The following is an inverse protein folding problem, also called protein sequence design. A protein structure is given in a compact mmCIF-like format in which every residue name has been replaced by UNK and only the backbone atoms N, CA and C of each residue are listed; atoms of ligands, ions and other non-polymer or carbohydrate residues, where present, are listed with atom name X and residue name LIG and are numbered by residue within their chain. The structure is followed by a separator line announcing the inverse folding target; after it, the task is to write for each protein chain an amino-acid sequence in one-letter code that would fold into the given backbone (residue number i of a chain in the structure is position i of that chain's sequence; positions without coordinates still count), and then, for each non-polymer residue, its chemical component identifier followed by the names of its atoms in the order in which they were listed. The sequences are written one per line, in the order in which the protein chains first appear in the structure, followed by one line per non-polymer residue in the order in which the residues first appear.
data_IF_710261640385
#
_entry.id   IF_710261640385
#
_cell.length_a   1.000
_cell.length_b   1.000
_cell.length_c   1.000
_cell.angle_alpha   90.00
_cell.angle_beta   90.00
_cell.angle_gamma   90.00
#
_symmetry.space_group_name_H-M   'P 1'
#
loop_
_entity.id
_entity.type
_entity.pdbx_description
1 polymer ?
#
# COMPACT_ATOMS: atom_id res chain seq x y z
N UNK A 1 54.40 0.50 65.39
CA UNK A 1 55.35 1.04 64.90
C UNK A 1 54.85 1.08 63.54
N UNK A 2 55.35 2.52 62.61
CA UNK A 2 55.60 2.36 61.28
C UNK A 2 55.05 2.12 60.13
N UNK A 3 53.79 3.10 59.54
CA UNK A 3 53.83 3.41 57.93
C UNK A 3 55.60 3.98 57.71
N UNK A 4 55.33 4.07 56.57
CA UNK A 4 54.84 4.45 55.16
C UNK A 4 55.41 4.27 53.72
N UNK A 5 54.95 4.09 52.55
CA UNK A 5 54.65 5.07 51.34
C UNK A 5 54.11 4.39 50.41
N UNK A 6 53.00 4.81 49.82
CA UNK A 6 53.18 6.15 49.04
C UNK A 6 53.36 6.11 47.03
N UNK A 7 52.37 5.51 46.03
CA UNK A 7 52.88 6.74 44.76
C UNK A 7 51.52 6.46 43.76
N UNK A 8 51.23 7.60 44.32
CA UNK A 8 50.06 7.84 42.73
C UNK A 8 50.81 8.93 41.81
N UNK A 9 50.53 10.05 41.04
CA UNK A 9 49.48 9.79 40.07
C UNK A 9 50.11 10.40 38.91
N UNK A 10 49.03 10.59 37.76
CA UNK A 10 48.92 11.50 36.42
C UNK A 10 48.28 11.24 35.06
N UNK A 11 47.22 11.45 34.69
CA UNK A 11 46.82 12.69 34.21
C UNK A 11 46.75 12.68 33.06
N UNK A 12 46.00 12.99 31.59
CA UNK A 12 45.90 14.23 30.88
C UNK A 12 44.65 13.65 30.17
N UNK A 13 43.27 14.14 30.07
CA UNK A 13 42.40 14.98 28.92
C UNK A 13 42.87 16.61 28.93
N UNK A 14 42.00 17.76 28.65
CA UNK A 14 41.43 17.60 27.25
C UNK A 14 41.46 18.79 26.15
N UNK A 15 41.01 18.93 25.02
CA UNK A 15 40.03 20.38 24.90
C UNK A 15 39.95 20.01 23.04
N UNK A 16 38.74 19.62 22.65
CA UNK A 16 37.79 20.69 22.29
C UNK A 16 38.50 22.07 21.73
N UNK A 17 38.24 22.08 20.20
CA UNK A 17 37.40 23.79 19.89
C UNK A 17 36.94 23.13 18.84
N UNK A 18 35.72 24.01 18.26
CA UNK A 18 35.16 24.27 17.09
C UNK A 18 35.19 25.12 15.49
N UNK A 19 34.20 25.85 14.75
CA UNK A 19 33.54 25.18 13.40
C UNK A 19 34.43 27.08 13.01
N UNK A 20 34.22 26.99 11.37
CA UNK A 20 33.33 28.14 11.14
C UNK A 20 33.99 28.01 9.22
N UNK A 21 33.04 28.85 8.54
CA UNK A 21 32.79 28.82 7.27
C UNK A 21 34.00 29.64 6.72
N UNK A 22 34.36 29.56 5.37
CA UNK A 22 34.14 30.34 3.86
C UNK A 22 34.79 29.74 2.92
N UNK A 23 33.98 30.33 1.34
CA UNK A 23 33.92 31.06 0.78
C UNK A 23 35.71 30.74 -0.19
N UNK A 24 35.10 30.22 -1.63
CA UNK A 24 35.66 30.33 -2.72
C UNK A 24 35.05 29.77 -3.70
N UNK A 25 34.78 30.82 -4.14
CA UNK A 25 33.83 30.55 -6.09
C UNK A 25 34.78 30.10 -7.29
N UNK A 26 34.62 29.28 -7.96
CA UNK A 26 34.76 29.26 -9.62
C UNK A 26 33.73 28.99 -10.31
N UNK A 27 33.33 29.93 -11.17
CA UNK A 27 32.36 30.08 -12.59
C UNK A 27 32.99 28.64 -13.61
N UNK A 28 31.93 28.54 -14.19
CA UNK A 28 31.80 27.98 -15.71
C UNK A 28 30.46 27.60 -15.98
N UNK A 29 29.23 28.61 -16.48
CA UNK A 29 29.21 29.38 -17.60
C UNK A 29 29.36 27.85 -18.52
N UNK A 30 27.95 28.15 -19.35
CA UNK A 30 27.24 28.20 -20.39
C UNK A 30 27.40 26.28 -21.26
N UNK A 31 26.47 25.59 -21.22
CA UNK A 31 25.26 26.59 -22.45
C UNK A 31 24.74 24.92 -22.51
N UNK A 32 23.10 25.35 -22.52
CA UNK A 32 22.01 24.57 -23.32
C UNK A 32 22.02 25.02 -24.67
N UNK A 33 21.96 23.86 -25.58
CA UNK A 33 21.13 23.62 -27.10
C UNK A 33 20.19 23.05 -27.34
N UNK A 34 19.04 23.38 -27.72
CA UNK A 34 17.62 22.96 -28.47
C UNK A 34 17.99 22.14 -29.44
N UNK A 35 17.33 20.93 -29.74
CA UNK A 35 17.56 20.83 -31.28
C UNK A 35 16.56 21.04 -32.03
N UNK A 36 16.08 21.04 -32.93
CA UNK A 36 14.54 21.23 -33.74
C UNK A 36 14.96 21.02 -35.38
N UNK A 37 13.83 20.23 -35.52
CA UNK A 37 13.36 20.38 -37.34
C UNK A 37 14.61 19.28 -38.11
N UNK A 38 13.48 18.27 -38.65
CA UNK A 38 13.21 18.50 -40.24
C UNK A 38 12.71 16.93 -40.65
N UNK A 39 11.64 17.12 -41.44
CA UNK A 39 10.69 17.33 -42.36
C UNK A 39 10.99 15.72 -43.61
N UNK A 40 9.95 15.09 -43.65
CA UNK A 40 9.12 14.60 -44.72
C UNK A 40 9.59 13.62 -45.54
N UNK A 41 8.85 12.14 -45.72
CA UNK A 41 8.39 11.93 -46.92
C UNK A 41 7.71 10.77 -46.99
N UNK A 42 6.62 11.18 -48.09
CA UNK A 42 5.26 10.14 -48.21
C UNK A 42 5.53 8.55 -49.09
N UNK A 43 5.09 7.25 -48.48
CA UNK A 43 4.35 6.72 -49.17
C UNK A 43 3.21 6.27 -48.78
N UNK A 44 2.29 5.75 -50.10
CA UNK A 44 0.98 5.54 -49.32
C UNK A 44 0.48 4.83 -50.49
N UNK A 45 0.15 3.41 -50.04
CA UNK A 45 -1.25 2.37 -50.42
C UNK A 45 -0.55 1.63 -51.41
N UNK A 46 -1.65 -0.14 -51.59
CA UNK A 46 -2.75 0.00 -51.10
C UNK A 46 -3.18 -1.56 -50.45
N UNK A 47 -3.90 -1.75 -49.86
CA UNK A 47 -5.05 -2.83 -49.43
C UNK A 47 -4.99 -3.99 -49.45
N UNK A 48 -5.13 -4.47 -48.47
CA UNK A 48 -5.97 -6.03 -48.29
C UNK A 48 -6.67 -5.84 -46.77
N UNK A 49 -7.86 -5.44 -46.97
CA UNK A 49 -8.74 -6.06 -45.87
C UNK A 49 -9.56 -7.22 -46.60
N UNK A 50 -10.51 -7.87 -46.07
CA UNK A 50 -11.34 -8.22 -44.76
C UNK A 50 -10.87 -9.80 -43.95
N UNK A 51 -11.21 -9.78 -43.10
CA UNK A 51 -11.81 -10.39 -41.85
C UNK A 51 -11.92 -10.47 -40.68
N UNK A 52 -12.91 -9.76 -40.04
CA UNK A 52 -13.64 -10.30 -39.00
C UNK A 52 -12.56 -10.61 -37.37
N UNK A 53 -12.50 -9.08 -37.25
CA UNK A 53 -11.67 -8.89 -35.59
C UNK A 53 -13.31 -9.13 -35.13
N UNK A 54 -12.60 -9.94 -34.67
CA UNK A 54 -14.31 -10.49 -33.67
C UNK A 54 -13.91 -9.98 -32.01
N UNK A 55 -14.61 -9.02 -32.40
CA UNK A 55 -14.26 -7.83 -30.92
C UNK A 55 -15.75 -8.85 -29.88
N UNK A 56 -14.48 -9.55 -29.62
CA UNK A 56 -15.21 -10.52 -28.16
C UNK A 56 -14.88 -9.29 -27.09
N UNK A 57 -15.78 -8.30 -27.19
CA UNK A 57 -16.44 -7.98 -25.65
C UNK A 57 -16.54 -9.35 -24.77
N UNK A 58 -15.60 -9.34 -23.89
CA UNK A 58 -15.16 -10.66 -23.05
C UNK A 58 -16.14 -10.14 -22.00
N UNK A 59 -17.10 -10.08 -22.21
CA UNK A 59 -18.25 -10.12 -20.96
C UNK A 59 -18.30 -10.83 -19.82
N UNK A 60 -17.32 -11.68 -19.94
CA UNK A 60 -17.58 -12.68 -19.11
C UNK A 60 -16.40 -12.59 -17.75
N UNK A 61 -15.79 -11.76 -17.94
CA UNK A 61 -15.17 -10.69 -16.75
C UNK A 61 -15.72 -9.74 -16.12
N UNK A 62 -17.06 -9.62 -16.35
CA UNK A 62 -17.65 -7.96 -15.19
C UNK A 62 -18.20 -8.98 -14.33
N UNK A 63 -18.01 -9.86 -13.91
CA UNK A 63 -18.86 -10.84 -12.52
C UNK A 63 -18.00 -10.67 -11.09
N UNK A 64 -17.02 -10.65 -11.76
CA UNK A 64 -16.04 -11.12 -10.64
C UNK A 64 -15.40 -9.90 -9.61
N UNK A 65 -16.32 -8.94 -10.07
CA UNK A 65 -15.57 -7.17 -9.27
C UNK A 65 -16.32 -7.23 -8.41
N UNK A 66 -17.51 -8.43 -8.36
CA UNK A 66 -18.83 -7.76 -6.90
C UNK A 66 -19.06 -8.83 -6.20
N UNK A 67 -18.43 -10.10 -6.02
CA UNK A 67 -17.82 -11.15 -4.83
C UNK A 67 -17.53 -10.32 -3.70
N UNK A 68 -17.97 -10.58 -2.60
CA UNK A 68 -17.65 -10.40 -0.84
C UNK A 68 -16.48 -11.10 -1.24
N UNK A 69 -15.47 -10.05 -0.41
CA UNK A 69 -13.92 -10.29 -0.40
C UNK A 69 -13.57 -12.09 0.40
N UNK A 70 -14.64 -12.23 1.47
CA UNK A 70 -14.40 -13.58 2.00
C UNK A 70 -14.51 -14.41 0.94
N UNK A 71 -15.58 -14.68 -0.05
CA UNK A 71 -15.90 -15.78 -0.48
C UNK A 71 -14.41 -15.65 -1.83
N UNK A 72 -13.92 -14.32 -2.56
CA UNK A 72 -12.74 -14.35 -3.03
C UNK A 72 -11.85 -14.93 -2.43
N UNK A 73 -11.36 -15.31 -1.22
CA UNK A 73 -10.77 -15.87 -0.20
C UNK A 73 -10.63 -17.02 -0.32
N UNK A 74 -11.62 -17.50 -0.18
CA UNK A 74 -11.88 -19.04 -0.33
C UNK A 74 -11.80 -19.61 -1.17
N UNK A 75 -11.96 -19.20 -2.51
CA UNK A 75 -12.23 -19.84 -3.66
C UNK A 75 -10.75 -19.38 -4.37
N UNK A 76 -9.67 -18.99 -3.53
CA UNK A 76 -8.51 -18.92 -4.13
C UNK A 76 -7.20 -19.96 -3.59
N UNK A 77 -7.12 -21.03 -4.11
CA UNK A 77 -6.21 -22.27 -3.53
C UNK A 77 -4.61 -22.04 -3.91
N UNK A 78 -3.58 -22.22 -2.99
CA UNK A 78 -2.58 -22.56 -3.16
C UNK A 78 -1.77 -23.40 -3.01
N UNK A 79 -2.60 -24.12 -2.22
CA UNK A 79 -1.38 -26.26 -1.97
C UNK A 79 -1.22 -26.44 -3.07
N UNK A 80 -2.38 -26.41 -3.73
CA UNK A 80 -2.18 -27.79 -5.67
C UNK A 80 -1.14 -26.86 -6.30
N UNK A 81 -1.01 -25.59 -6.41
CA UNK A 81 0.09 -25.21 -7.26
C UNK A 81 1.35 -24.98 -6.35
N UNK A 82 1.73 -24.91 -5.24
CA UNK A 82 3.14 -25.66 -4.45
C UNK A 82 3.21 -26.73 -4.52
N UNK A 83 2.45 -27.38 -4.21
CA UNK A 83 2.60 -29.02 -4.52
C UNK A 83 3.03 -29.85 -5.94
N UNK A 84 2.80 -29.07 -6.55
CA UNK A 84 3.05 -29.15 -8.34
C UNK A 84 4.22 -28.92 -8.42
N UNK A 85 4.56 -27.78 -7.81
CA UNK A 85 6.35 -27.01 -8.22
C UNK A 85 7.13 -27.46 -7.62
N UNK A 86 6.73 -27.95 -6.15
CA UNK A 86 7.43 -28.56 -5.58
C UNK A 86 8.06 -30.18 -6.20
N UNK A 87 6.82 -30.56 -6.63
CA UNK A 87 6.80 -32.02 -7.46
C UNK A 87 7.45 -31.94 -8.68
N UNK A 88 7.50 -31.19 -9.12
CA UNK A 88 8.21 -30.52 -11.09
C UNK A 88 9.87 -30.12 -10.54
N UNK A 89 10.27 -29.74 -9.14
CA UNK A 89 11.75 -29.46 -9.09
C UNK A 89 11.95 -30.91 -8.73
N UNK A 90 11.28 -31.88 -7.59
CA UNK A 90 11.93 -32.95 -6.98
C UNK A 90 12.27 -34.12 -8.19
N UNK A 91 11.35 -34.12 -9.21
CA UNK A 91 11.22 -35.10 -10.77
C UNK A 91 12.07 -34.42 -11.73
N UNK A 92 12.80 -33.02 -11.58
CA UNK A 92 13.89 -32.95 -12.12
C UNK A 92 13.12 -32.02 -13.65
N UNK A 93 11.92 -31.69 -13.38
CA UNK A 93 10.84 -30.69 -14.73
C UNK A 93 11.48 -29.60 -14.77
N UNK A 94 12.09 -29.29 -13.40
CA UNK A 94 12.14 -27.59 -13.53
C UNK A 94 13.82 -27.79 -12.95
N UNK A 95 14.20 -26.80 -13.55
CA UNK A 95 15.79 -26.65 -12.82
C UNK A 95 15.41 -25.80 -11.65
N UNK A 96 16.45 -25.90 -10.45
CA UNK A 96 16.44 -25.21 -9.42
C UNK A 96 16.56 -23.88 -10.07
N UNK A 97 17.28 -23.76 -11.13
CA UNK A 97 17.68 -21.90 -11.81
C UNK A 97 16.10 -21.34 -11.65
N UNK A 98 15.36 -22.14 -12.71
CA UNK A 98 14.01 -21.60 -13.03
C UNK A 98 12.99 -21.84 -12.11
N UNK A 99 12.64 -22.25 -10.87
CA UNK A 99 12.37 -22.29 -9.79
C UNK A 99 11.50 -20.86 -9.60
N UNK A 100 11.89 -19.89 -9.02
CA UNK A 100 11.36 -18.96 -9.30
C UNK A 100 10.80 -17.97 -10.14
N UNK A 101 11.08 -18.39 -11.65
CA UNK A 101 10.38 -18.41 -12.94
C UNK A 101 9.04 -18.98 -12.51
N UNK A 102 8.89 -19.89 -12.32
CA UNK A 102 8.07 -20.84 -12.53
C UNK A 102 6.80 -20.40 -11.11
N UNK A 103 7.12 -20.02 -9.71
CA UNK A 103 6.39 -19.92 -8.91
C UNK A 103 5.81 -18.18 -9.10
N UNK A 104 5.65 -18.01 -10.26
CA UNK A 104 5.06 -16.25 -10.70
C UNK A 104 3.67 -16.46 -10.22
N UNK A 105 2.89 -17.24 -10.45
CA UNK A 105 1.40 -17.64 -10.48
C UNK A 105 1.39 -17.79 -8.94
N UNK A 106 1.55 -18.39 -8.01
CA UNK A 106 2.27 -18.22 -6.72
C UNK A 106 2.05 -16.87 -6.06
N UNK A 107 3.23 -16.23 -6.45
CA UNK A 107 3.34 -14.88 -6.18
C UNK A 107 2.58 -14.19 -6.26
N UNK A 108 1.05 -13.97 -7.65
CA UNK A 108 -0.08 -13.64 -7.94
C UNK A 108 -0.60 -13.81 -6.99
N UNK A 109 -1.33 -15.02 -7.06
CA UNK A 109 -2.22 -15.33 -6.13
C UNK A 109 -1.81 -14.78 -4.57
N UNK A 110 -0.57 -15.09 -4.04
CA UNK A 110 -0.67 -14.23 -2.58
C UNK A 110 -0.85 -12.83 -2.83
N UNK A 111 -0.17 -12.14 -4.03
CA UNK A 111 -1.03 -10.78 -4.16
C UNK A 111 -2.39 -10.60 -3.83
N UNK A 112 -3.06 -11.08 -4.67
CA UNK A 112 -4.45 -10.87 -4.79
C UNK A 112 -5.18 -11.33 -3.60
N UNK A 113 -4.52 -12.69 -2.78
CA UNK A 113 -5.15 -12.50 -1.43
C UNK A 113 -4.54 -11.49 -0.24
N UNK A 114 -3.57 -10.59 -0.22
CA UNK A 114 -3.37 -9.65 0.19
C UNK A 114 -4.34 -8.72 0.11
N UNK A 115 -4.83 -8.37 -1.15
CA UNK A 115 -5.51 -7.10 -1.94
C UNK A 115 -6.94 -7.40 -1.37
N UNK A 116 -7.07 -8.65 -1.39
CA UNK A 116 -8.63 -8.96 -0.93
C UNK A 116 -8.87 -9.24 1.09
N UNK A 117 -8.15 -9.54 1.64
CA UNK A 117 -7.73 -9.03 2.83
C UNK A 117 -7.62 -7.89 3.31
N UNK A 118 -7.17 -6.81 2.25
CA UNK A 118 -7.24 -5.43 2.69
C UNK A 118 -9.20 -4.91 2.59
N UNK A 119 -9.52 -5.81 1.12
CA UNK A 119 -10.54 -5.09 1.43
C UNK A 119 -12.10 -5.35 2.49
N UNK A 120 -11.50 -6.31 3.39
CA UNK A 120 -12.58 -6.71 4.25
C UNK A 120 -12.94 -5.46 5.22
N UNK A 121 -13.68 -5.00 5.54
CA UNK A 121 -14.43 -4.14 6.52
C UNK A 121 -13.66 -4.67 7.46
N UNK A 122 -12.84 -3.17 8.26
CA UNK A 122 -12.42 -3.50 10.38
C UNK A 122 -11.43 -4.66 10.29
N UNK A 123 -11.03 -5.23 9.56
CA UNK A 123 -10.21 -6.38 9.29
C UNK A 123 -8.53 -5.66 9.72
N UNK A 124 -8.02 -4.76 9.68
CA UNK A 124 -7.12 -3.60 10.19
C UNK A 124 -7.35 -3.27 11.87
N UNK A 125 -8.53 -3.09 12.08
CA UNK A 125 -9.30 -2.75 13.03
C UNK A 125 -9.23 -3.24 14.42
N UNK A 126 -8.56 -3.05 15.59
CA UNK A 126 -8.34 -3.19 16.99
C UNK A 126 -9.54 -3.42 17.36
N UNK A 127 -10.08 -5.02 18.08
CA UNK A 127 -11.46 -4.84 18.53
C UNK A 127 -11.42 -3.75 19.75
N UNK A 128 -10.57 -3.16 20.43
CA UNK A 128 -10.70 -2.28 21.53
C UNK A 128 -10.86 -0.59 20.65
N UNK A 129 -10.36 -0.24 19.56
CA UNK A 129 -10.56 0.79 18.63
C UNK A 129 -12.35 0.58 18.29
N UNK A 130 -12.84 -0.85 17.87
CA UNK A 130 -14.58 -0.63 17.39
C UNK A 130 -14.88 -0.31 18.91
N UNK A 131 -14.60 -1.06 19.69
CA UNK A 131 -15.19 -0.57 21.28
C UNK A 131 -15.73 1.05 21.54
N UNK A 132 -14.46 1.59 21.02
CA UNK A 132 -14.32 2.80 21.58
C UNK A 132 -15.29 3.48 20.39
N UNK A 133 -15.10 3.13 18.88
CA UNK A 133 -16.13 3.51 18.08
C UNK A 133 -18.05 3.45 18.42
N UNK A 134 -17.93 2.14 18.69
CA UNK A 134 -19.35 1.78 19.35
C UNK A 134 -19.83 2.36 20.47
N UNK A 135 -18.96 2.86 21.71
CA UNK A 135 -19.08 4.17 22.83
C UNK A 135 -19.59 5.49 22.17
N UNK A 136 -18.84 6.27 21.29
CA UNK A 136 -19.04 7.17 20.88
C UNK A 136 -20.25 7.36 19.64
N UNK A 137 -20.44 6.48 19.01
CA UNK A 137 -22.01 6.28 18.45
C UNK A 137 -23.05 6.38 19.24
N UNK A 138 -22.73 5.14 20.57
CA UNK A 138 -24.09 5.64 21.06
C UNK A 138 -24.28 6.95 21.98
N UNK A 139 -23.38 7.59 22.62
CA UNK A 139 -23.36 8.86 23.13
C UNK A 139 -23.47 9.66 22.16
N UNK A 140 -23.24 9.82 20.69
CA UNK A 140 -23.88 10.84 19.91
C UNK A 140 -25.35 10.60 19.53
N UNK A 141 -25.94 9.48 19.01
CA UNK A 141 -27.11 8.88 19.52
C UNK A 141 -27.99 9.70 20.40
N UNK A 142 -27.38 8.90 21.76
CA UNK A 142 -28.14 9.62 22.87
C UNK A 142 -28.02 10.92 22.83
N UNK A 143 -27.14 12.04 22.60
CA UNK A 143 -27.32 13.21 22.44
C UNK A 143 -28.34 13.55 21.86
N UNK A 144 -28.43 13.18 19.99
CA UNK A 144 -29.57 13.55 19.34
C UNK A 144 -30.54 12.96 19.77
N UNK A 145 -30.63 11.91 19.96
CA UNK A 145 -31.91 11.35 20.53
C UNK A 145 -32.82 12.17 21.48
N UNK A 146 -32.10 13.05 23.07
CA UNK A 146 -32.03 13.64 23.93
C UNK A 146 -32.71 15.17 23.24
N UNK A 147 -31.78 16.19 21.88
CA UNK A 147 -32.39 17.00 21.66
C UNK A 147 -33.26 16.87 20.61
N UNK A 148 -33.33 16.07 19.92
CA UNK A 148 -34.74 15.70 19.29
C UNK A 148 -36.33 15.60 20.44
N UNK A 149 -35.97 15.22 21.71
CA UNK A 149 -37.38 14.90 22.21
C UNK A 149 -37.35 16.62 23.36
N UNK A 150 -36.59 17.04 23.33
CA UNK A 150 -36.46 18.30 24.08
C UNK A 150 -36.88 19.53 22.85
N UNK A 151 -36.12 19.16 21.46
CA UNK A 151 -37.33 19.72 20.47
C UNK A 151 -38.70 19.63 20.22
N UNK A 152 -38.97 18.80 20.23
CA UNK A 152 -40.72 17.96 20.43
C UNK A 152 -41.23 18.23 21.47
N UNK A 153 -41.12 18.33 22.75
CA UNK A 153 -41.61 19.27 23.72
C UNK A 153 -41.35 20.57 23.80
N UNK A 154 -40.78 21.43 23.23
CA UNK A 154 -40.90 22.97 22.50
C UNK A 154 -42.14 23.28 21.95
N UNK A 155 -41.85 22.47 20.76
CA UNK A 155 -43.02 22.67 19.79
C UNK A 155 -44.56 22.21 20.69
N UNK A 156 -45.06 21.10 20.83
CA UNK A 156 -45.70 20.52 21.51
C UNK A 156 -46.49 21.89 23.11
N UNK A 157 -45.68 22.37 23.73
CA UNK A 157 -45.98 23.51 24.58
C UNK A 157 -46.50 24.64 23.82
N UNK A 158 -45.65 25.03 22.82
CA UNK A 158 -45.71 26.13 22.21
C UNK A 158 -47.40 26.19 21.16
N UNK A 159 -47.44 24.79 20.83
CA UNK A 159 -49.18 24.52 20.05
C UNK A 159 -49.85 24.28 21.02
N UNK A 160 -50.09 24.05 22.02
CA UNK A 160 -50.87 23.41 23.32
C UNK A 160 -51.06 24.21 23.82
N UNK A 161 -50.85 25.82 23.82
CA UNK A 161 -51.63 27.42 24.55
C UNK A 161 -52.44 27.78 23.29
N UNK A 162 -53.22 27.41 22.63
CA UNK A 162 -53.82 27.84 21.88
C UNK A 162 -55.31 27.11 21.70
#
# INVERSE_FOLDING_TARGET
MSSPKASSPKAKTPRESSPLAEDRMKKTSSSNKPNMETSAARSASPETAPKDAMDIDSEENNNEDHRDPLQKLQTTELLPDLYNLLNDLQNGHISAKDFDNNAGSIRLKLSKMKQNLQDIPGISESVKFRETRIQNLKLSNEKKAHFLNKFKQRVESELGES
#
